data_IF_904400518535
#
_entry.id   IF_904400518535
#
_cell.length_a   1.000
_cell.length_b   1.000
_cell.length_c   1.000
_cell.angle_alpha   90.00
_cell.angle_beta   90.00
_cell.angle_gamma   90.00
#
_symmetry.space_group_name_H-M   'P 1'
#
loop_
_entity.id
_entity.type
_entity.pdbx_description
1 polymer ?
#
# COMPACT_ATOMS: atom_id res chain seq x y z
N UNK A 1 4.43 15.38 -8.90
CA UNK A 1 4.80 15.59 -7.88
C UNK A 1 4.64 14.31 -6.56
N UNK A 2 5.59 12.99 -6.46
CA UNK A 2 5.21 11.91 -5.32
C UNK A 2 4.07 12.60 -4.65
N UNK A 3 3.24 11.86 -4.14
CA UNK A 3 2.42 11.95 -3.06
C UNK A 3 3.61 11.80 -1.72
N UNK A 4 3.23 12.11 -0.90
CA UNK A 4 3.55 12.31 0.45
C UNK A 4 3.46 11.13 1.57
N UNK A 5 2.09 10.15 0.91
CA UNK A 5 1.66 9.01 1.45
C UNK A 5 2.11 8.06 0.65
N UNK A 6 2.80 7.10 0.73
CA UNK A 6 3.12 6.03 0.30
C UNK A 6 3.15 4.70 1.03
N UNK A 7 2.90 3.30 0.58
CA UNK A 7 2.86 1.81 0.92
C UNK A 7 3.81 1.16 0.08
N UNK A 8 4.70 0.49 1.07
CA UNK A 8 5.00 -0.68 0.74
C UNK A 8 5.73 -1.83 2.12
N UNK A 9 5.75 -2.93 1.36
CA UNK A 9 6.19 -4.31 2.49
C UNK A 9 6.92 -3.85 3.49
N UNK A 10 7.29 -4.64 4.33
CA UNK A 10 8.64 -4.35 5.06
C UNK A 10 10.04 -4.54 4.79
N UNK A 11 9.91 -5.61 3.96
CA UNK A 11 11.24 -5.82 3.22
C UNK A 11 12.13 -5.60 1.72
N UNK A 12 10.35 -4.50 1.04
CA UNK A 12 10.88 -3.53 -0.22
C UNK A 12 11.60 -2.68 -0.20
N UNK A 13 12.54 -2.30 -1.19
CA UNK A 13 12.87 -1.09 -1.51
C UNK A 13 12.34 0.19 -1.07
N UNK A 14 12.59 1.31 -1.07
CA UNK A 14 11.70 2.24 -1.08
C UNK A 14 10.77 2.74 -2.01
N UNK A 15 12.02 2.58 -3.69
CA UNK A 15 11.05 2.70 -4.41
C UNK A 15 10.46 1.63 -5.15
N UNK A 16 9.58 0.93 -4.46
CA UNK A 16 8.58 -0.16 -4.39
C UNK A 16 7.09 0.76 -3.44
N UNK A 17 7.55 1.71 -2.68
CA UNK A 17 6.29 2.31 -2.33
C UNK A 17 5.81 3.06 -2.80
N UNK A 18 4.25 3.09 -2.94
CA UNK A 18 3.56 3.35 -4.13
C UNK A 18 2.54 4.18 -3.50
N UNK A 19 1.54 4.67 -3.71
CA UNK A 19 0.34 5.81 -3.63
C UNK A 19 -0.63 4.77 -3.51
N UNK A 20 -1.62 5.11 -2.15
CA UNK A 20 -3.09 4.29 -2.27
C UNK A 20 -4.44 5.61 -2.38
N UNK A 21 -4.57 5.63 -3.79
CA UNK A 21 -5.19 6.88 -4.35
C UNK A 21 -6.74 6.96 -3.90
N UNK A 22 -7.34 5.90 -3.74
CA UNK A 22 -8.86 6.00 -3.45
C UNK A 22 -9.75 5.11 -1.86
N UNK A 23 -10.29 5.95 -1.24
CA UNK A 23 -11.02 6.04 -0.09
C UNK A 23 -12.08 4.61 -0.53
N UNK A 24 -12.71 4.17 -1.44
CA UNK A 24 -14.04 4.03 -1.45
C UNK A 24 -13.92 3.37 -2.68
N UNK A 25 -12.18 3.49 -3.55
CA UNK A 25 -12.72 2.46 -4.90
C UNK A 25 -13.09 2.95 -6.14
N UNK A 26 -13.69 4.64 -5.80
CA UNK A 26 -14.10 5.23 -6.67
C UNK A 26 -13.88 6.82 -7.35
N UNK A 27 -13.28 7.40 -6.17
CA UNK A 27 -13.07 8.65 -5.61
C UNK A 27 -11.31 8.68 -5.78
N UNK A 28 -10.75 9.42 -6.44
CA UNK A 28 -9.56 9.58 -6.65
C UNK A 28 -9.02 10.59 -6.25
N UNK A 29 -8.58 10.40 -5.43
CA UNK A 29 -7.94 11.00 -3.86
C UNK A 29 -6.88 12.27 -5.32
N UNK A 30 -6.97 13.51 -4.72
CA UNK A 30 -6.06 14.69 -5.79
C UNK A 30 -4.92 15.31 -4.42
N UNK A 31 -4.03 15.04 -4.95
CA UNK A 31 -2.98 15.00 -3.44
C UNK A 31 -2.56 16.40 -3.70
N UNK A 32 -2.97 17.33 -4.46
CA UNK A 32 -2.50 19.09 -4.59
C UNK A 32 -3.65 19.39 -3.64
N UNK A 33 -4.75 19.04 -3.60
CA UNK A 33 -5.84 19.69 -2.56
C UNK A 33 -6.17 18.68 -1.20
N UNK A 34 -6.13 17.88 -1.44
CA UNK A 34 -6.50 17.24 -0.29
C UNK A 34 -5.48 15.62 0.16
N UNK A 35 -5.18 15.47 1.06
CA UNK A 35 -3.98 14.87 2.72
C UNK A 35 -4.18 13.09 2.27
N UNK A 36 -3.39 12.77 1.62
CA UNK A 36 -3.62 11.63 1.28
C UNK A 36 -3.47 10.10 2.20
N UNK A 37 -2.71 10.65 3.64
CA UNK A 37 -2.62 9.71 4.69
C UNK A 37 -4.05 9.00 5.00
N UNK A 38 -5.52 10.23 4.88
CA UNK A 38 -6.46 9.79 5.62
C UNK A 38 -7.08 8.74 4.89
N UNK A 39 -7.30 8.91 3.28
CA UNK A 39 -7.64 7.91 2.93
C UNK A 39 -7.24 6.62 2.26
N UNK A 40 -5.75 6.69 2.34
CA UNK A 40 -4.90 5.36 2.22
C UNK A 40 -5.21 4.68 3.76
N UNK A 41 -4.98 5.10 4.79
CA UNK A 41 -5.45 4.32 5.95
C UNK A 41 -6.51 3.79 6.08
N UNK A 42 -7.52 4.59 5.60
CA UNK A 42 -9.24 3.92 5.80
C UNK A 42 -9.56 3.11 4.99
N UNK A 43 -9.13 2.99 3.89
CA UNK A 43 -9.33 1.91 2.99
C UNK A 43 -7.95 1.12 3.49
N UNK A 44 -6.62 0.77 3.06
CA UNK A 44 -5.82 -0.09 3.72
C UNK A 44 -6.12 -1.08 4.95
N UNK A 45 -6.75 -0.14 6.04
CA UNK A 45 -6.81 -0.48 7.53
C UNK A 45 -8.28 -0.96 7.40
N UNK A 46 -9.17 -1.10 6.10
CA UNK A 46 -9.97 -2.16 6.51
C UNK A 46 -10.06 -3.58 6.71
N UNK A 47 -10.76 -4.28 7.28
CA UNK A 47 -10.60 -5.25 7.67
C UNK A 47 -10.79 -6.32 6.19
N UNK A 48 -11.29 -5.54 5.19
CA UNK A 48 -11.79 -6.79 3.77
C UNK A 48 -10.18 -6.49 3.13
N UNK A 49 -10.27 -5.36 2.87
CA UNK A 49 -9.02 -4.61 1.75
C UNK A 49 -7.71 -5.39 2.87
N UNK A 50 -7.50 -5.06 4.17
CA UNK A 50 -6.11 -5.77 4.54
C UNK A 50 -5.92 -7.63 4.59
N UNK A 51 -7.05 -8.08 4.79
CA UNK A 51 -7.48 -9.79 4.21
C UNK A 51 -6.96 -9.81 2.97
N UNK A 52 -7.92 -9.12 2.32
CA UNK A 52 -7.37 -9.20 0.69
C UNK A 52 -5.92 -9.21 0.12
N UNK A 53 -4.88 -7.94 0.68
CA UNK A 53 -3.82 -7.53 0.36
C UNK A 53 -2.81 -8.98 0.70
N UNK A 54 -3.07 -9.05 2.51
CA UNK A 54 -2.33 -10.03 2.90
C UNK A 54 -2.59 -11.37 2.01
N UNK A 55 -3.72 -11.95 2.06
CA UNK A 55 -3.72 -13.28 1.40
C UNK A 55 -3.48 -12.91 -0.19
N UNK A 56 -3.66 -12.21 -1.01
CA UNK A 56 -3.64 -12.41 -2.32
C UNK A 56 -2.65 -11.31 -3.16
N UNK A 57 -2.42 -10.39 -2.70
CA UNK A 57 -1.22 -9.89 -2.94
C UNK A 57 0.42 -9.16 -2.49
N UNK A 58 0.32 -10.20 -1.31
CA UNK A 58 2.21 -10.83 -0.87
C UNK A 58 2.13 -11.22 -1.48
N UNK A 59 3.36 -11.03 -2.12
CA UNK A 59 4.55 -12.38 -2.73
C UNK A 59 5.66 -12.63 -1.80
N UNK A 60 5.83 -13.87 -1.37
CA UNK A 60 6.72 -14.45 -0.74
C UNK A 60 7.95 -15.23 -1.26
N UNK A 61 9.21 -14.45 -1.53
CA UNK A 61 10.39 -14.94 -2.05
C UNK A 61 11.08 -15.72 -0.99
N UNK A 62 12.39 -17.29 -1.74
CA UNK A 62 12.83 -17.74 -0.81
C UNK A 62 14.11 -16.87 -1.19
N UNK A 63 14.73 -16.05 -0.29
CA UNK A 63 16.34 -16.45 -0.08
C UNK A 63 16.86 -17.51 0.09
N UNK A 64 17.79 -17.67 0.02
CA UNK A 64 19.05 -18.47 0.26
C UNK A 64 18.81 -19.09 1.89
N UNK A 65 18.58 -18.07 2.44
CA UNK A 65 18.27 -18.73 4.10
C UNK A 65 17.19 -18.28 4.45
N UNK A 66 15.79 -17.46 4.09
CA UNK A 66 15.39 -16.73 4.76
C UNK A 66 14.03 -16.65 3.40
N UNK A 67 12.70 -16.68 3.76
CA UNK A 67 11.91 -15.91 3.13
C UNK A 67 11.34 -14.99 3.48
N UNK A 68 11.47 -14.03 2.36
CA UNK A 68 11.45 -12.21 2.04
C UNK A 68 9.85 -11.79 1.44
N UNK A 69 9.24 -11.14 2.11
CA UNK A 69 8.25 -10.24 1.58
C UNK A 69 8.48 -9.45 0.29
N UNK A 70 8.00 -9.64 -0.93
CA UNK A 70 8.33 -9.00 -2.11
C UNK A 70 7.16 -7.80 -1.47
#
# INVERSE_FOLDING_TARGET
MDGFAKVGTITSDYAHFMEWKTADGETIVDARVEPELEPMIKRLLNKKTLLDVIRHFIVFEEAREKTLKA
#
